data_IF_727201389291
#
_entry.id   IF_727201389291
#
_cell.length_a   1.000
_cell.length_b   1.000
_cell.length_c   1.000
_cell.angle_alpha   90.00
_cell.angle_beta   90.00
_cell.angle_gamma   90.00
#
_symmetry.space_group_name_H-M   'P 1'
#
loop_
_entity.id
_entity.type
_entity.pdbx_description
1 polymer ?
#
# COMPACT_ATOMS: atom_id res chain seq x y z
N UNK A 1 -5.39 -43.78 -2.22
CA UNK A 1 -4.38 -42.60 -2.32
C UNK A 1 -4.93 -41.54 -1.45
N UNK A 2 -3.92 -41.62 -0.46
CA UNK A 2 -4.34 -40.85 0.77
C UNK A 2 -3.51 -39.50 0.26
N UNK A 3 -3.79 -38.47 -0.36
CA UNK A 3 -3.29 -36.97 -0.50
C UNK A 3 -3.12 -36.51 1.09
N UNK A 4 -2.03 -36.29 1.46
CA UNK A 4 -1.88 -35.83 2.64
C UNK A 4 -1.99 -34.28 2.57
N UNK A 5 -3.24 -33.93 2.66
CA UNK A 5 -3.18 -32.08 3.23
C UNK A 5 -2.55 -32.19 4.80
N UNK A 6 -1.82 -32.12 4.34
CA UNK A 6 -0.76 -31.28 5.84
C UNK A 6 -1.29 -30.31 5.72
N UNK A 7 -1.91 -29.63 6.52
CA UNK A 7 -2.26 -28.19 7.24
C UNK A 7 -0.75 -28.41 8.04
N UNK A 8 -0.01 -27.59 7.92
CA UNK A 8 0.97 -27.19 9.28
C UNK A 8 0.82 -26.11 9.35
N UNK A 9 1.03 -25.66 10.82
CA UNK A 9 1.06 -24.43 11.00
C UNK A 9 -0.06 -23.38 11.41
N UNK A 10 -1.37 -23.72 12.01
CA UNK A 10 -1.83 -22.97 12.91
C UNK A 10 -0.69 -22.07 13.86
N UNK A 11 -0.71 -20.84 13.19
CA UNK A 11 -0.12 -19.69 14.51
C UNK A 11 1.32 -18.93 14.45
N UNK A 12 1.84 -19.54 12.97
CA UNK A 12 2.97 -18.63 12.19
C UNK A 12 2.65 -17.20 11.94
N UNK A 13 3.67 -16.02 12.37
CA UNK A 13 3.02 -14.78 12.31
C UNK A 13 3.84 -14.58 10.94
N UNK A 14 2.88 -13.98 10.27
CA UNK A 14 2.88 -13.59 8.63
C UNK A 14 4.12 -13.34 8.62
N UNK A 15 5.02 -12.23 9.12
CA UNK A 15 6.23 -11.83 9.52
C UNK A 15 7.28 -13.65 9.30
N UNK A 16 7.00 -14.10 9.50
CA UNK A 16 7.76 -15.43 10.43
C UNK A 16 7.55 -16.50 8.73
N UNK A 17 6.46 -16.43 7.97
CA UNK A 17 6.45 -16.90 7.17
C UNK A 17 7.05 -16.60 6.12
N UNK A 18 6.78 -14.86 5.78
CA UNK A 18 7.47 -14.61 4.93
C UNK A 18 9.11 -14.58 4.92
N UNK A 19 9.72 -14.50 5.99
CA UNK A 19 11.02 -14.93 6.19
C UNK A 19 11.41 -16.19 5.41
N UNK A 20 10.61 -17.12 5.95
CA UNK A 20 11.04 -18.57 5.29
C UNK A 20 10.93 -18.45 4.10
N UNK A 21 9.94 -17.84 3.79
CA UNK A 21 9.61 -17.76 1.90
C UNK A 21 10.66 -17.05 1.01
N UNK A 22 11.28 -16.13 2.04
CA UNK A 22 12.56 -15.38 1.28
C UNK A 22 13.12 -15.98 1.02
N UNK A 23 13.78 -17.23 2.09
CA UNK A 23 14.67 -18.20 2.26
C UNK A 23 14.98 -19.34 0.99
N UNK A 24 13.22 -19.36 0.43
CA UNK A 24 13.14 -20.43 -1.18
C UNK A 24 12.11 -21.42 -0.23
N UNK A 25 11.46 -21.10 0.93
CA UNK A 25 10.46 -22.35 1.14
C UNK A 25 9.33 -22.50 0.79
N UNK A 26 8.83 -23.32 -0.57
CA UNK A 26 7.75 -22.70 -0.99
C UNK A 26 6.88 -23.00 -0.05
N UNK A 27 6.54 -23.65 0.90
CA UNK A 27 5.71 -24.08 1.31
C UNK A 27 4.73 -23.33 2.45
N UNK A 28 5.27 -22.04 2.80
CA UNK A 28 5.08 -20.91 3.20
C UNK A 28 4.22 -19.79 2.24
N UNK A 29 4.18 -19.80 1.39
CA UNK A 29 3.47 -19.43 0.11
C UNK A 29 2.02 -19.61 0.47
N UNK A 30 1.46 -20.59 0.81
CA UNK A 30 -0.20 -21.31 0.73
C UNK A 30 -0.56 -20.32 2.70
N UNK A 31 0.35 -20.43 3.14
CA UNK A 31 0.02 -19.57 4.19
C UNK A 31 0.26 -18.26 4.58
N UNK A 32 1.05 -17.67 3.90
CA UNK A 32 0.81 -16.07 3.45
C UNK A 32 0.22 -15.50 2.78
N UNK A 33 -0.78 -16.47 1.54
CA UNK A 33 -1.84 -16.14 1.05
C UNK A 33 -3.12 -16.08 1.50
N UNK A 34 -3.46 -17.53 2.41
CA UNK A 34 -4.35 -17.59 3.56
C UNK A 34 -4.67 -16.38 4.27
N UNK A 35 -3.63 -15.75 5.11
CA UNK A 35 -3.55 -14.61 5.72
C UNK A 35 -3.74 -13.31 5.04
N UNK A 36 -3.22 -13.49 3.94
CA UNK A 36 -3.17 -12.06 3.06
C UNK A 36 -4.50 -11.67 2.12
N UNK A 37 -5.61 -13.00 1.79
CA UNK A 37 -6.19 -12.87 0.80
C UNK A 37 -7.44 -11.72 1.52
N UNK A 38 -7.85 -12.09 2.70
CA UNK A 38 -8.79 -11.00 3.27
C UNK A 38 -8.64 -9.80 3.14
N UNK A 39 -6.99 -9.41 3.84
CA UNK A 39 -7.21 -8.16 3.95
C UNK A 39 -6.75 -7.32 2.18
N UNK A 40 -6.18 -8.13 1.68
CA UNK A 40 -5.99 -7.31 -0.14
C UNK A 40 -7.16 -7.29 -1.10
N UNK A 41 -8.11 -8.61 -0.92
CA UNK A 41 -9.16 -8.51 -1.38
C UNK A 41 -10.39 -7.05 -0.99
N UNK A 42 -10.34 -7.54 0.35
CA UNK A 42 -11.15 -5.56 1.36
C UNK A 42 -10.09 -4.35 0.60
N UNK A 43 -8.87 -4.15 0.98
CA UNK A 43 -8.64 -3.78 -0.04
C UNK A 43 -8.56 -3.30 -1.57
N UNK A 44 -8.63 -4.18 -2.16
CA UNK A 44 -8.60 -3.90 -3.49
C UNK A 44 -10.03 -3.21 -4.34
N UNK A 45 -11.18 -4.30 -3.52
CA UNK A 45 -12.54 -3.92 -3.48
C UNK A 45 -13.01 -1.98 -3.48
N UNK A 46 -12.19 -2.05 -2.34
CA UNK A 46 -12.38 0.13 -2.15
C UNK A 46 -11.35 0.67 -2.77
N UNK A 47 -10.95 0.62 -3.70
CA UNK A 47 -9.73 1.01 -4.30
C UNK A 47 -10.27 0.98 -6.27
N UNK A 48 -10.79 -0.15 -6.58
CA UNK A 48 -11.08 -0.39 -7.95
C UNK A 48 -12.83 -0.40 -7.93
N UNK A 49 -13.16 0.07 -8.82
CA UNK A 49 -14.65 0.50 -9.18
C UNK A 49 -15.34 -0.87 -9.95
N UNK A 50 -16.69 -0.76 -9.28
CA UNK A 50 -17.51 -1.90 -9.82
C UNK A 50 -17.19 -2.88 -10.62
N UNK A 51 -16.61 -2.11 -11.88
CA UNK A 51 -16.48 -3.19 -13.42
C UNK A 51 -14.45 -3.78 -13.65
N UNK A 52 -14.22 -3.47 -12.71
CA UNK A 52 -12.45 -4.15 -12.41
C UNK A 52 -12.46 -5.33 -11.10
N UNK A 53 -12.68 -6.37 -12.39
CA UNK A 53 -12.00 -7.47 -11.68
C UNK A 53 -10.80 -7.27 -10.87
N UNK A 54 -11.36 -7.46 -9.23
CA UNK A 54 -10.61 -7.66 -7.93
C UNK A 54 -10.06 -8.99 -7.78
N UNK A 55 -10.15 -9.67 -8.77
CA UNK A 55 -9.55 -11.37 -8.43
C UNK A 55 -8.22 -11.06 -9.23
N UNK A 56 -8.26 -10.43 -10.47
CA UNK A 56 -7.29 -10.49 -11.28
C UNK A 56 -6.22 -9.63 -10.72
N UNK A 57 -6.68 -8.33 -9.92
CA UNK A 57 -5.58 -7.66 -9.32
C UNK A 57 -5.10 -8.00 -8.40
N UNK A 58 -5.97 -9.11 -7.46
CA UNK A 58 -5.39 -9.82 -6.54
C UNK A 58 -4.03 -10.46 -6.83
N UNK A 59 -4.42 -11.19 -8.01
CA UNK A 59 -3.69 -12.48 -8.77
C UNK A 59 -2.19 -11.20 -9.31
N UNK A 60 -2.14 -10.52 -9.77
CA UNK A 60 -1.62 -9.63 -10.23
C UNK A 60 -0.52 -9.14 -8.85
N UNK A 61 -1.07 -8.62 -7.78
CA UNK A 61 -0.78 -8.22 -6.43
C UNK A 61 0.42 -9.49 -6.01
N UNK A 62 -0.17 -11.11 -6.24
CA UNK A 62 0.40 -11.74 -5.48
C UNK A 62 1.53 -12.10 -6.11
N UNK A 63 1.72 -12.06 -7.80
CA UNK A 63 2.56 -12.13 -8.43
C UNK A 63 4.00 -11.16 -8.58
N UNK A 64 3.52 -10.27 -8.17
CA UNK A 64 4.67 -8.92 -7.67
C UNK A 64 4.89 -9.01 -6.50
N UNK A 65 4.08 -9.47 -5.77
CA UNK A 65 4.87 -9.99 -4.18
C UNK A 65 5.91 -11.07 -4.28
N UNK A 66 5.58 -12.42 -5.06
CA UNK A 66 6.77 -13.35 -5.24
C UNK A 66 7.78 -12.85 -6.04
N UNK A 67 7.45 -11.35 -7.23
CA UNK A 67 9.02 -11.42 -7.68
C UNK A 67 9.78 -10.33 -7.12
N UNK A 68 9.77 -9.70 -6.31
CA UNK A 68 9.83 -8.52 -5.06
C UNK A 68 9.99 -9.41 -3.81
N UNK A 69 10.02 -10.52 -3.63
CA UNK A 69 10.10 -11.01 -2.21
C UNK A 69 11.93 -11.34 -1.70
N UNK A 70 12.76 -10.66 -2.43
CA UNK A 70 13.95 -10.38 -2.46
C UNK A 70 14.16 -9.44 -1.81
N UNK A 71 13.77 -8.56 -1.92
CA UNK A 71 13.49 -6.81 -1.28
C UNK A 71 12.66 -6.53 -0.27
N UNK A 72 12.27 -7.72 0.35
CA UNK A 72 11.50 -7.25 2.11
C UNK A 72 12.71 -7.68 2.67
N UNK A 73 12.26 -6.32 3.80
CA UNK A 73 13.60 -6.18 4.78
C UNK A 73 12.62 -7.32 5.61
N UNK A 74 13.66 -7.79 6.43
CA UNK A 74 13.68 -8.85 7.46
C UNK A 74 13.37 -7.80 8.92
N UNK A 75 12.02 -8.47 9.62
CA UNK A 75 11.57 -8.01 11.03
C UNK A 75 10.85 -6.04 10.77
N UNK A 76 10.65 -6.29 9.03
CA UNK A 76 9.43 -5.22 8.61
C UNK A 76 7.87 -6.08 8.80
N UNK A 77 6.75 -4.89 8.79
CA UNK A 77 5.57 -5.97 9.25
C UNK A 77 5.49 -6.07 7.80
N UNK A 78 4.66 -6.98 7.17
CA UNK A 78 4.74 -7.68 5.82
C UNK A 78 3.31 -7.05 5.51
N UNK A 79 2.22 -7.02 6.13
CA UNK A 79 1.05 -6.65 5.36
C UNK A 79 0.84 -4.96 5.11
N UNK A 80 1.80 -4.05 5.77
CA UNK A 80 2.00 -3.02 4.68
C UNK A 80 2.53 -2.93 3.60
N UNK A 81 3.83 -3.50 3.77
CA UNK A 81 4.36 -4.29 2.26
C UNK A 81 3.68 -4.82 1.26
N UNK A 82 2.53 -5.47 1.99
CA UNK A 82 2.14 -5.83 0.71
C UNK A 82 0.76 -4.96 0.03
N UNK A 83 -0.15 -4.21 1.11
CA UNK A 83 -0.94 -3.69 0.55
C UNK A 83 0.04 -2.42 -0.20
N UNK A 84 0.68 -2.28 -0.17
CA UNK A 84 1.66 -0.85 -1.00
C UNK A 84 1.91 -1.40 -2.43
N UNK A 85 2.34 -3.01 -2.32
CA UNK A 85 2.13 -3.66 -3.78
C UNK A 85 0.83 -3.66 -4.45
N UNK A 86 0.33 -3.89 -3.77
CA UNK A 86 -1.66 -4.25 -4.20
C UNK A 86 -2.25 -2.72 -4.32
N UNK A 87 -1.70 -1.79 -3.76
CA UNK A 87 -2.31 -0.15 -3.78
C UNK A 87 -1.56 0.43 -5.43
N UNK A 88 -0.43 0.07 -5.52
CA UNK A 88 0.25 0.25 -6.91
C UNK A 88 -0.23 -0.55 -8.33
N UNK A 89 -1.04 -1.62 -7.85
CA UNK A 89 -1.30 -2.43 -9.11
C UNK A 89 -2.71 -1.45 -9.11
N UNK A 90 -3.49 -1.55 -8.06
CA UNK A 90 -4.69 -1.06 -8.12
C UNK A 90 -4.94 0.21 -9.48
N UNK A 91 -3.70 1.38 -8.74
CA UNK A 91 -3.32 2.70 -9.06
C UNK A 91 -3.01 2.30 -11.03
N UNK A 92 -1.92 1.82 -10.95
CA UNK A 92 -1.68 1.07 -12.57
C UNK A 92 -2.92 0.84 -13.46
N UNK A 93 -3.75 0.13 -12.87
CA UNK A 93 -5.02 -0.41 -13.17
C UNK A 93 -6.21 0.94 -13.87
N UNK A 94 -6.39 1.65 -12.64
CA UNK A 94 -6.87 2.84 -12.99
C UNK A 94 -6.14 3.72 -13.87
N UNK A 95 -4.84 3.98 -13.76
CA UNK A 95 -4.66 4.89 -14.72
C UNK A 95 -4.45 4.61 -16.21
N UNK A 96 -4.28 2.92 -16.58
CA UNK A 96 -4.50 2.34 -17.94
C UNK A 96 -6.21 2.48 -18.28
N UNK A 97 -6.68 2.79 -17.45
CA UNK A 97 -8.41 2.77 -17.60
C UNK A 97 -8.38 4.21 -18.39
N UNK A 98 -7.90 5.21 -17.55
CA UNK A 98 -8.21 6.77 -17.69
C UNK A 98 -7.14 7.04 -18.70
N UNK A 99 -5.72 6.32 -19.64
CA UNK A 99 -5.44 6.59 -20.80
C UNK A 99 -6.25 5.81 -21.75
N UNK A 100 -7.23 5.08 -21.70
CA UNK A 100 -7.68 4.38 -22.42
C UNK A 100 -9.30 5.11 -22.47
N UNK A 101 -9.76 5.65 -21.38
CA UNK A 101 -11.01 6.58 -21.55
C UNK A 101 -10.80 8.02 -22.04
N UNK A 102 -9.16 8.47 -21.88
CA UNK A 102 -9.10 9.83 -22.71
C UNK A 102 -8.82 9.43 -24.07
N UNK A 103 -8.56 8.61 -24.49
CA UNK A 103 -8.36 8.31 -25.43
C UNK A 103 -9.88 7.86 -26.37
N UNK A 104 -10.95 8.28 -25.59
CA UNK A 104 -11.97 7.67 -26.00
C UNK A 104 -13.34 9.13 -25.74
N UNK A 105 -12.98 9.83 -25.18
CA UNK A 105 -13.68 11.54 -24.49
C UNK A 105 -12.80 12.24 -23.24
N UNK A 106 -13.19 13.13 -23.51
CA UNK A 106 -12.66 14.07 -22.57
C UNK A 106 -14.14 14.33 -21.06
N UNK A 107 -13.63 14.38 -20.46
CA UNK A 107 -14.14 14.31 -19.01
C UNK A 107 -14.46 13.47 -18.21
N UNK A 108 -13.66 13.16 -17.23
CA UNK A 108 -14.20 12.62 -15.53
C UNK A 108 -12.79 12.84 -14.76
N UNK A 109 -12.94 13.65 -13.85
CA UNK A 109 -11.88 13.77 -13.31
C UNK A 109 -12.10 12.84 -11.79
N UNK A 110 -11.72 12.12 -11.73
CA UNK A 110 -11.81 10.79 -10.41
C UNK A 110 -11.79 11.65 -9.13
N UNK A 111 -13.03 11.18 -8.87
CA UNK A 111 -13.50 11.05 -6.80
C UNK A 111 -12.35 10.22 -6.63
N UNK A 112 -11.41 10.18 -5.70
CA UNK A 112 -10.74 9.46 -5.11
C UNK A 112 -11.27 9.28 -3.14
N UNK A 113 -12.84 8.71 -3.37
CA UNK A 113 -13.15 8.93 -1.38
C UNK A 113 -12.48 7.76 -1.15
N UNK A 114 -12.21 8.14 0.13
CA UNK A 114 -11.49 7.26 1.30
C UNK A 114 -10.77 5.97 1.20
N UNK A 115 -10.20 5.68 2.53
CA UNK A 115 -9.52 4.84 2.79
C UNK A 115 -9.11 4.20 4.16
N UNK A 116 -9.08 3.67 5.01
CA UNK A 116 -10.33 2.54 4.71
C UNK A 116 -10.37 1.86 6.65
N UNK A 117 -11.57 1.49 6.97
CA UNK A 117 -11.72 0.69 8.23
C UNK A 117 -10.68 -0.77 8.00
N UNK A 118 -10.14 -1.14 8.80
CA UNK A 118 -9.89 -2.30 8.70
C UNK A 118 -8.29 -3.25 9.05
N UNK A 119 -7.21 -2.87 10.39
CA UNK A 119 -7.18 -3.68 11.59
C UNK A 119 -7.77 -3.64 12.76
N UNK A 120 -7.51 -4.22 13.85
CA UNK A 120 -8.33 -3.99 15.07
C UNK A 120 -7.96 -2.83 15.65
N UNK A 121 -8.39 -1.56 15.36
CA UNK A 121 -8.00 -0.05 15.93
C UNK A 121 -9.27 0.46 15.96
N UNK A 122 -10.01 0.56 16.98
CA UNK A 122 -11.11 1.40 17.57
C UNK A 122 -11.02 2.03 16.73
N UNK A 123 -12.32 2.71 16.43
CA UNK A 123 -12.78 4.03 15.21
C UNK A 123 -11.51 5.01 15.75
N UNK A 124 -12.02 5.29 17.41
CA UNK A 124 -10.95 6.08 17.83
C UNK A 124 -9.32 5.84 17.35
N UNK A 125 -8.74 4.93 17.66
CA UNK A 125 -7.42 4.59 17.20
C UNK A 125 -7.31 4.91 15.38
N UNK A 126 -8.26 5.37 15.04
CA UNK A 126 -8.15 5.00 13.02
C UNK A 126 -7.85 7.08 13.46
N UNK A 127 -9.04 7.66 14.03
CA UNK A 127 -9.10 8.89 14.47
C UNK A 127 -7.92 9.61 14.20
N UNK A 128 -7.33 9.43 15.79
CA UNK A 128 -5.87 9.25 16.35
C UNK A 128 -4.77 9.52 14.85
N UNK A 129 -4.64 8.05 14.47
CA UNK A 129 -3.59 7.88 13.48
C UNK A 129 -4.09 9.12 12.57
N UNK A 130 -4.82 9.26 11.74
CA UNK A 130 -5.53 10.16 10.63
C UNK A 130 -4.62 11.51 11.13
N UNK A 131 -5.54 11.72 12.19
CA UNK A 131 -5.27 13.40 12.85
C UNK A 131 -3.91 13.27 12.79
N UNK A 132 -3.31 12.41 13.40
CA UNK A 132 -1.45 12.74 13.79
C UNK A 132 -0.97 12.64 12.44
N UNK A 133 -1.19 11.81 11.21
CA UNK A 133 -0.47 11.85 9.68
C UNK A 133 -0.72 12.92 9.44
N UNK A 134 -2.12 13.58 9.60
CA UNK A 134 -2.01 14.95 8.66
C UNK A 134 -1.29 16.19 9.41
N UNK A 135 -1.31 16.55 10.62
CA UNK A 135 -0.51 17.06 11.09
C UNK A 135 1.41 16.93 11.01
N UNK A 136 1.35 15.78 10.63
CA UNK A 136 2.98 15.30 10.35
C UNK A 136 3.28 15.88 8.85
N UNK A 137 2.08 15.63 7.62
CA UNK A 137 2.37 16.07 6.75
C UNK A 137 2.04 17.89 6.78
N UNK A 138 1.90 18.58 7.76
CA UNK A 138 1.70 19.98 7.33
C UNK A 138 2.54 20.83 8.24
N UNK A 139 3.50 19.58 8.89
CA UNK A 139 5.07 19.71 9.36
C UNK A 139 6.02 19.97 8.89
N UNK A 140 5.32 19.21 7.40
CA UNK A 140 6.55 18.91 6.15
C UNK A 140 7.39 20.45 5.43
N UNK A 141 8.30 20.74 5.04
CA UNK A 141 8.79 21.91 4.40
C UNK A 141 7.75 21.70 3.12
N UNK A 142 6.86 22.66 2.32
CA UNK A 142 5.94 23.25 1.69
C UNK A 142 6.05 22.03 0.47
N UNK A 143 7.42 22.34 -0.19
CA UNK A 143 7.60 21.78 -1.54
C UNK A 143 8.03 20.19 -1.04
N UNK A 144 7.98 19.40 0.41
CA UNK A 144 7.63 17.91 0.10
C UNK A 144 6.33 18.05 0.66
N UNK A 145 5.91 18.96 1.11
CA UNK A 145 4.36 18.40 1.26
C UNK A 145 3.59 18.38 0.00
N UNK A 146 3.55 19.27 -0.89
CA UNK A 146 2.81 19.29 -2.34
C UNK A 146 3.38 18.06 -2.87
N UNK A 147 4.81 17.78 -3.13
CA UNK A 147 4.63 16.89 -3.48
C UNK A 147 4.10 15.27 -2.68
N UNK A 148 3.93 15.33 -1.98
CA UNK A 148 3.32 13.92 -1.62
C UNK A 148 1.67 14.04 -1.45
N UNK A 149 1.17 15.80 -1.31
CA UNK A 149 0.04 15.46 -1.74
C UNK A 149 -0.55 15.47 -3.46
N UNK A 150 -0.12 15.55 -4.20
CA UNK A 150 -0.35 15.56 -5.89
C UNK A 150 -0.45 14.23 -5.53
N UNK A 151 1.44 13.26 -5.40
CA UNK A 151 1.31 12.08 -5.44
C UNK A 151 0.31 10.94 -4.70
N UNK A 152 0.15 11.06 -3.05
CA UNK A 152 -0.36 10.09 -2.25
C UNK A 152 -1.69 10.50 -2.20
N UNK A 153 -2.16 11.69 -2.22
CA UNK A 153 -4.00 12.29 -2.16
C UNK A 153 -4.23 12.14 -3.51
N UNK A 154 -4.15 12.92 -4.69
CA UNK A 154 -4.34 13.26 -6.05
C UNK A 154 -3.93 12.02 -6.73
N UNK A 155 -3.31 11.05 -6.39
CA UNK A 155 -2.84 10.02 -7.19
C UNK A 155 -1.38 10.24 -8.64
N UNK A 156 -1.25 11.72 -8.60
CA UNK A 156 -0.19 11.52 -9.46
C UNK A 156 0.96 10.72 -9.72
N UNK A 157 1.35 10.47 -10.78
CA UNK A 157 2.64 9.93 -10.99
C UNK A 157 3.78 11.37 -10.71
N UNK A 158 5.03 10.35 -10.57
CA UNK A 158 5.84 11.18 -10.43
C UNK A 158 6.21 12.33 -11.49
N UNK A 159 6.41 12.05 -12.63
CA UNK A 159 6.22 12.73 -13.90
C UNK A 159 5.24 13.90 -13.96
N UNK A 160 3.86 13.54 -13.78
CA UNK A 160 2.64 14.83 -13.99
C UNK A 160 3.09 15.43 -12.68
N UNK A 161 3.29 15.05 -11.33
CA UNK A 161 3.70 16.11 -10.22
C UNK A 161 4.50 17.08 -10.53
N UNK A 162 6.27 16.75 -11.41
CA UNK A 162 6.59 17.27 -12.37
C UNK A 162 6.31 18.13 -13.27
N UNK A 163 5.44 18.00 -13.79
CA UNK A 163 4.54 18.87 -14.72
C UNK A 163 4.05 19.90 -14.31
N UNK A 164 3.16 19.60 -13.26
CA UNK A 164 2.33 20.22 -12.34
C UNK A 164 3.14 21.73 -11.73
N UNK A 165 4.21 20.80 -11.07
CA UNK A 165 5.28 21.82 -10.37
C UNK A 165 5.84 22.99 -11.02
N UNK A 166 5.90 22.53 -11.94
CA UNK A 166 7.54 23.16 -13.23
C UNK A 166 8.91 22.90 -12.73
N UNK A 167 9.06 21.66 -12.54
CA UNK A 167 10.52 21.31 -12.00
C UNK A 167 10.61 19.95 -12.60
N UNK A 168 11.49 19.14 -12.68
CA UNK A 168 12.24 17.99 -13.23
C UNK A 168 11.79 16.37 -12.25
N UNK A 169 11.45 15.68 -12.81
CA UNK A 169 11.21 14.33 -12.09
C UNK A 169 11.84 14.20 -11.01
N UNK A 170 13.03 13.83 -11.30
CA UNK A 170 14.09 13.47 -10.33
C UNK A 170 14.30 14.70 -8.99
N UNK A 171 13.71 16.08 -9.30
CA UNK A 171 13.44 16.91 -8.37
C UNK A 171 12.56 16.94 -7.61
N UNK A 172 11.41 16.26 -8.34
CA UNK A 172 10.44 15.86 -7.63
C UNK A 172 10.56 14.21 -6.50
N UNK A 173 11.32 13.70 -7.33
CA UNK A 173 11.49 12.24 -6.43
C UNK A 173 12.32 12.62 -5.04
N UNK A 174 13.14 13.72 -5.29
CA UNK A 174 13.52 14.30 -4.03
C UNK A 174 13.04 14.26 -3.01
N UNK A 175 12.30 15.77 -3.47
CA UNK A 175 11.11 16.05 -2.33
C UNK A 175 10.46 15.38 -1.51
N UNK A 176 10.07 14.15 -2.71
CA UNK A 176 9.12 12.75 -2.24
C UNK A 176 9.87 12.36 -0.55
N UNK A 177 11.40 11.88 -1.08
CA UNK A 177 12.13 11.64 -0.21
C UNK A 177 12.32 11.81 0.78
N UNK A 178 12.52 13.33 0.73
CA UNK A 178 12.64 14.23 2.06
C UNK A 178 11.38 14.25 3.17
N UNK A 179 10.16 14.16 2.36
CA UNK A 179 9.08 14.41 3.02
C UNK A 179 8.71 12.92 4.10
N UNK A 180 8.96 11.79 3.10
CA UNK A 180 9.20 10.70 3.62
C UNK A 180 9.76 10.29 4.95
N UNK A 181 11.38 10.85 4.71
CA UNK A 181 12.27 10.83 5.95
C UNK A 181 11.64 11.96 7.19
N UNK A 182 10.73 12.50 7.03
CA UNK A 182 10.45 13.38 8.07
C UNK A 182 9.36 12.91 8.39
N UNK A 183 8.39 12.83 7.68
CA UNK A 183 7.04 11.40 8.15
C UNK A 183 7.85 10.50 9.32
N UNK A 184 8.67 9.85 8.76
CA UNK A 184 8.90 8.70 9.32
C UNK A 184 9.59 9.12 10.65
N UNK A 185 10.32 9.89 11.26
CA UNK A 185 10.57 10.47 12.44
C UNK A 185 9.48 11.04 13.21
N UNK A 186 8.27 11.61 12.73
CA UNK A 186 7.11 12.50 13.54
C UNK A 186 6.32 11.24 13.89
N UNK A 187 6.03 10.12 12.89
CA UNK A 187 5.25 9.15 12.94
C UNK A 187 5.93 7.42 13.92
N UNK A 188 7.10 7.67 14.40
CA UNK A 188 7.73 6.56 14.92
C UNK A 188 7.31 6.61 16.48
N UNK A 189 6.79 7.02 16.67
CA UNK A 189 6.11 7.38 18.08
C UNK A 189 4.59 6.97 18.27
N UNK A 190 3.92 7.45 17.06
CA UNK A 190 2.48 6.54 16.89
C UNK A 190 2.70 5.02 17.39
N UNK A 191 3.55 4.55 16.90
CA UNK A 191 3.73 3.13 16.67
C UNK A 191 3.92 2.15 18.14
N UNK A 192 4.29 3.21 19.44
CA UNK A 192 4.64 2.75 20.20
C UNK A 192 3.25 3.00 21.54
N UNK A 193 2.40 3.77 21.13
CA UNK A 193 1.41 3.98 21.93
C UNK A 193 0.39 2.75 21.51
N UNK A 194 0.09 2.36 20.36
CA UNK A 194 -0.97 1.19 20.21
C UNK A 194 -0.61 0.05 20.52
N UNK A 195 0.37 -0.31 21.24
CA UNK A 195 1.24 -1.66 22.26
C UNK A 195 1.24 -1.75 23.35
N UNK A 196 0.29 0.08 23.97
CA UNK A 196 0.74 -0.09 25.61
C UNK A 196 -0.78 -0.30 26.14
N UNK A 197 -1.67 -0.03 25.40
CA UNK A 197 -2.81 -0.35 25.86
C UNK A 197 -3.85 -1.39 25.51
N UNK A 198 -3.45 -2.56 25.75
CA UNK A 198 -3.54 -3.81 25.33
C UNK A 198 -3.47 -4.42 26.62
#
# INVERSE_FOLDING_TARGET
MSLGHVLPNTEASLEALMERYVDGDPSAFDAIFGQLRGPLTGALRRWLRTDDRVDDALQTTLLKLHTSRSRYRRGAPVLPWVLTIARNVALDRLRSRQSREWALSEDEQANIAATPEDAPWSAEDEREVVAAVREAIEQLPASSQEVIRLHKIEGRSMSEVAEILGIKEGAARVRAHRGYKVLAKLLVGLKHRSSASA
#
